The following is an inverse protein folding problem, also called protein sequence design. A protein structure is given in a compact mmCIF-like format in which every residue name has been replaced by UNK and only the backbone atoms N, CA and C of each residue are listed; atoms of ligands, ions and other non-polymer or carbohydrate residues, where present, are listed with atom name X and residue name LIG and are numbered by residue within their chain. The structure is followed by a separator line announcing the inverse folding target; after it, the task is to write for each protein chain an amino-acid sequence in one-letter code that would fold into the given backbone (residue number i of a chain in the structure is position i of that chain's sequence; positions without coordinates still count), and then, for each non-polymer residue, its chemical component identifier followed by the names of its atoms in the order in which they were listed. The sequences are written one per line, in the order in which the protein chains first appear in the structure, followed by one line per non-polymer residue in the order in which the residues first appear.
data_IF_260943961371
#
_entry.id   IF_260943961371
#
_cell.length_a   1.000
_cell.length_b   1.000
_cell.length_c   1.000
_cell.angle_alpha   90.00
_cell.angle_beta   90.00
_cell.angle_gamma   90.00
#
_symmetry.space_group_name_H-M   'P 1'
#
loop_
_entity.id
_entity.type
_entity.pdbx_description
1 polymer ?
#
# COMPACT_ATOMS: atom_id res chain seq x y z
N UNK A 1 -31.47 -38.85 -47.07
CA UNK A 1 -31.24 -38.62 -45.79
C UNK A 1 -31.14 -36.57 -46.46
N UNK A 2 -31.53 -36.25 -44.87
CA UNK A 2 -31.97 -34.86 -44.61
C UNK A 2 -30.51 -34.48 -43.81
N UNK A 3 -29.78 -33.42 -43.88
CA UNK A 3 -30.81 -32.04 -43.34
C UNK A 3 -30.37 -30.93 -44.27
N UNK A 4 -31.13 -29.72 -44.55
CA UNK A 4 -31.15 -28.42 -45.19
C UNK A 4 -30.60 -27.73 -43.21
N UNK A 5 -29.45 -27.00 -43.75
CA UNK A 5 -29.44 -25.81 -42.24
C UNK A 5 -29.98 -24.64 -43.08
N UNK A 6 -31.16 -23.50 -43.28
CA UNK A 6 -31.46 -22.67 -43.15
C UNK A 6 -32.27 -21.79 -42.22
N UNK A 7 -31.96 -20.57 -41.55
CA UNK A 7 -32.42 -19.83 -40.10
C UNK A 7 -31.49 -19.81 -39.13
N UNK A 8 -30.99 -18.65 -38.75
CA UNK A 8 -31.66 -17.44 -39.24
C UNK A 8 -31.29 -16.11 -38.12
N UNK A 9 -30.84 -14.92 -38.58
CA UNK A 9 -30.66 -13.51 -38.35
C UNK A 9 -31.31 -13.60 -37.22
N UNK A 10 -31.35 -13.66 -35.76
CA UNK A 10 -32.09 -12.81 -35.33
C UNK A 10 -31.18 -11.60 -34.08
N UNK A 11 -31.58 -10.79 -34.94
CA UNK A 11 -31.03 -9.49 -34.47
C UNK A 11 -32.09 -9.00 -33.52
N UNK A 12 -32.84 -9.29 -32.32
CA UNK A 12 -33.60 -8.90 -31.15
C UNK A 12 -32.81 -7.92 -30.81
N UNK A 13 -33.25 -6.94 -31.08
CA UNK A 13 -33.26 -5.60 -30.60
C UNK A 13 -33.75 -5.54 -28.79
N UNK A 14 -32.85 -5.64 -28.03
CA UNK A 14 -33.16 -5.34 -26.85
C UNK A 14 -32.58 -3.82 -26.80
N UNK A 15 -33.32 -3.14 -27.43
CA UNK A 15 -33.68 -1.72 -26.61
C UNK A 15 -34.10 -1.81 -24.93
N UNK A 16 -33.35 -2.05 -24.07
CA UNK A 16 -33.17 -1.91 -22.72
C UNK A 16 -33.14 -0.49 -22.52
N UNK A 17 -33.91 0.34 -22.32
CA UNK A 17 -34.20 1.74 -21.84
C UNK A 17 -33.19 1.30 -21.24
N UNK A 18 -31.76 2.02 -21.45
CA UNK A 18 -30.72 2.23 -20.53
C UNK A 18 -31.23 3.09 -19.60
N UNK A 19 -31.21 3.07 -18.44
CA UNK A 19 -31.13 4.12 -17.67
C UNK A 19 -30.26 5.58 -17.99
N UNK A 20 -30.98 6.52 -17.73
CA UNK A 20 -29.61 7.56 -18.10
C UNK A 20 -28.51 7.69 -17.52
N UNK A 21 -27.45 6.64 -17.00
CA UNK A 21 -26.54 6.96 -16.43
C UNK A 21 -25.85 8.34 -16.02
N UNK A 22 -26.18 8.54 -14.79
CA UNK A 22 -26.12 10.43 -14.44
C UNK A 22 -24.44 10.53 -14.53
N UNK A 23 -24.11 11.47 -15.32
CA UNK A 23 -22.59 11.29 -15.30
C UNK A 23 -21.95 11.76 -14.08
N UNK A 24 -20.71 11.48 -14.22
CA UNK A 24 -19.74 11.86 -13.20
C UNK A 24 -19.31 13.36 -13.16
N UNK A 25 -20.05 13.99 -12.78
CA UNK A 25 -20.51 15.63 -13.15
C UNK A 25 -19.60 16.36 -11.77
N UNK A 26 -19.39 17.68 -12.31
CA UNK A 26 -18.79 18.40 -11.48
C UNK A 26 -19.67 18.99 -10.07
N UNK A 27 -19.49 18.28 -8.86
CA UNK A 27 -20.00 18.40 -7.32
C UNK A 27 -20.08 17.09 -6.94
N UNK A 28 -19.98 16.18 -7.65
CA UNK A 28 -20.19 14.58 -7.32
C UNK A 28 -19.38 14.31 -6.38
N UNK A 29 -19.88 12.76 -5.18
CA UNK A 29 -19.29 12.66 -4.49
C UNK A 29 -19.02 10.99 -4.45
N UNK A 30 -17.99 10.57 -4.64
CA UNK A 30 -17.28 9.13 -4.80
C UNK A 30 -16.96 7.87 -4.07
N UNK A 31 -17.74 7.57 -3.05
CA UNK A 31 -17.14 7.01 -2.40
C UNK A 31 -16.90 5.16 -2.77
N UNK A 32 -15.43 4.83 -2.59
CA UNK A 32 -15.12 3.26 -2.70
C UNK A 32 -14.90 2.67 -2.08
N UNK A 33 -14.99 1.49 -1.22
CA UNK A 33 -15.14 0.80 -0.26
C UNK A 33 -14.78 -1.10 -0.87
N UNK A 34 -13.79 -1.51 -0.49
CA UNK A 34 -13.13 -2.60 -1.29
C UNK A 34 -12.13 -3.85 0.04
N UNK A 35 -11.68 -4.56 -0.63
CA UNK A 35 -10.71 -5.29 0.10
C UNK A 35 -9.33 -4.65 -0.76
N UNK A 36 -8.24 -3.92 0.13
CA UNK A 36 -6.89 -3.31 -0.30
C UNK A 36 -6.01 -4.39 -0.03
N UNK A 37 -5.02 -4.88 -0.75
CA UNK A 37 -4.09 -5.87 -0.77
C UNK A 37 -2.60 -4.65 -1.08
N UNK A 38 -1.64 -4.46 -0.37
CA UNK A 38 -0.36 -3.88 -0.35
C UNK A 38 0.40 -5.18 -0.41
N UNK A 39 1.60 -5.11 -1.93
CA UNK A 39 2.53 -5.76 -1.79
C UNK A 39 3.72 -5.36 -2.08
N UNK A 40 4.87 -5.43 -1.07
CA UNK A 40 5.68 -4.30 -0.61
C UNK A 40 6.88 -5.06 -2.52
N UNK A 41 7.84 -4.31 -3.02
CA UNK A 41 8.89 -4.52 -3.52
C UNK A 41 10.16 -4.16 -3.11
N UNK A 42 10.40 -4.99 -1.70
CA UNK A 42 11.17 -4.32 -0.65
C UNK A 42 12.39 -4.14 -1.26
N UNK A 43 13.14 -3.32 -0.21
CA UNK A 43 14.76 -3.11 -0.82
C UNK A 43 15.17 -2.24 0.66
N UNK A 44 16.70 -2.80 1.09
CA UNK A 44 17.14 -2.40 2.32
C UNK A 44 18.98 -2.20 2.55
N UNK A 45 19.03 -1.13 2.92
CA UNK A 45 20.34 -0.81 2.93
C UNK A 45 21.39 -1.99 3.82
N UNK A 46 22.61 -1.90 4.13
CA UNK A 46 22.55 -3.00 4.77
C UNK A 46 22.92 -2.26 6.62
N UNK A 47 22.57 -2.63 7.91
CA UNK A 47 22.59 -2.59 8.75
C UNK A 47 23.94 -2.06 9.43
N UNK A 48 24.13 -1.04 9.28
CA UNK A 48 25.74 -0.76 10.13
C UNK A 48 25.69 -0.08 11.22
N UNK A 49 26.84 -0.27 12.57
CA UNK A 49 27.08 0.21 14.12
C UNK A 49 28.42 0.76 13.50
N UNK A 50 28.31 2.21 13.62
CA UNK A 50 29.55 3.29 13.15
C UNK A 50 30.24 3.03 12.41
N UNK A 51 29.46 2.82 11.21
CA UNK A 51 30.34 2.71 10.15
C UNK A 51 30.68 0.93 9.75
N UNK A 52 30.88 0.17 10.86
CA UNK A 52 31.03 -1.29 10.62
C UNK A 52 29.86 -1.88 10.65
N UNK A 53 29.55 -3.17 9.44
CA UNK A 53 28.60 -4.28 9.75
C UNK A 53 27.65 -4.73 11.06
N UNK A 54 26.54 -4.67 10.90
CA UNK A 54 25.69 -5.18 12.70
C UNK A 54 26.39 -6.55 12.66
N UNK A 55 26.57 -7.37 12.03
CA UNK A 55 27.05 -8.67 12.52
C UNK A 55 28.28 -8.72 11.99
N UNK A 56 29.52 -9.05 12.29
CA UNK A 56 30.70 -9.42 12.08
C UNK A 56 31.23 -10.56 10.43
N UNK A 57 30.68 -9.75 9.54
CA UNK A 57 31.11 -10.17 8.33
C UNK A 57 29.95 -11.16 7.10
N UNK A 58 29.34 -10.24 7.95
CA UNK A 58 27.61 -10.24 7.41
C UNK A 58 26.68 -9.26 6.73
N UNK A 59 26.18 -9.40 5.92
CA UNK A 59 25.35 -8.37 5.01
C UNK A 59 23.93 -8.49 5.43
N UNK A 60 24.03 -7.77 6.74
CA UNK A 60 22.36 -7.96 7.45
C UNK A 60 21.25 -6.84 7.19
N UNK A 61 20.51 -7.14 6.31
CA UNK A 61 19.33 -6.44 5.60
C UNK A 61 18.01 -6.73 6.07
N UNK A 62 17.14 -6.14 5.99
CA UNK A 62 15.41 -6.52 6.48
C UNK A 62 14.69 -6.61 4.85
N UNK A 63 13.32 -7.14 5.68
CA UNK A 63 12.59 -7.49 4.07
C UNK A 63 11.09 -7.53 4.95
N UNK A 64 9.97 -7.02 4.07
CA UNK A 64 8.82 -6.57 5.06
C UNK A 64 8.12 -7.15 3.87
N UNK A 65 6.60 -7.94 4.95
CA UNK A 65 5.55 -8.83 4.09
C UNK A 65 4.46 -8.31 3.59
N UNK A 66 3.75 -8.77 2.87
CA UNK A 66 2.75 -8.40 2.23
C UNK A 66 1.41 -8.11 3.16
N UNK A 67 0.56 -7.34 2.94
CA UNK A 67 -0.76 -7.35 3.99
C UNK A 67 -1.89 -7.00 3.14
N UNK A 68 -3.31 -7.24 3.76
CA UNK A 68 -4.52 -6.98 3.29
C UNK A 68 -5.43 -6.58 4.34
N UNK A 69 -5.77 -5.35 3.66
CA UNK A 69 -6.99 -5.36 4.78
C UNK A 69 -8.35 -4.54 3.94
N UNK A 70 -9.26 -3.58 4.98
CA UNK A 70 -10.05 -3.07 4.35
C UNK A 70 -10.10 -1.97 4.13
N UNK A 71 -10.10 -1.00 2.77
CA UNK A 71 -9.80 0.00 2.26
C UNK A 71 -11.09 1.17 1.73
N UNK A 72 -11.09 2.15 1.93
CA UNK A 72 -11.30 3.23 2.00
C UNK A 72 -11.60 4.88 0.84
N UNK A 73 -11.78 4.46 0.05
CA UNK A 73 -10.94 5.73 -1.23
C UNK A 73 -12.30 6.85 -1.48
N UNK A 74 -12.47 8.27 -0.98
CA UNK A 74 -13.45 9.25 -1.10
C UNK A 74 -12.58 9.93 -2.67
N UNK A 75 -13.51 10.31 -3.76
CA UNK A 75 -13.13 11.45 -4.73
C UNK A 75 -14.00 12.11 -4.79
N UNK A 76 -14.17 13.43 -5.07
CA UNK A 76 -15.02 14.70 -4.94
C UNK A 76 -14.16 14.72 -6.51
N UNK A 77 -15.22 15.16 -7.63
CA UNK A 77 -15.36 15.82 -8.99
C UNK A 77 -15.39 16.98 -8.53
N UNK A 78 -14.23 17.95 -9.75
CA UNK A 78 -14.55 19.34 -9.41
C UNK A 78 -14.72 19.76 -10.83
N UNK A 79 -14.51 18.67 -11.87
CA UNK A 79 -14.85 19.07 -13.50
C UNK A 79 -15.84 17.84 -13.61
N UNK A 80 -16.55 17.29 -14.82
CA UNK A 80 -16.70 16.08 -15.33
C UNK A 80 -15.85 15.34 -15.81
N UNK A 81 -14.59 15.28 -16.20
CA UNK A 81 -13.42 14.55 -15.95
C UNK A 81 -11.99 14.76 -15.03
N UNK A 82 -12.20 15.76 -13.81
CA UNK A 82 -11.02 15.56 -13.13
C UNK A 82 -11.67 15.89 -11.76
N UNK A 83 -10.81 15.02 -10.76
CA UNK A 83 -11.61 14.42 -9.44
C UNK A 83 -10.24 14.88 -8.66
N UNK A 84 -10.26 15.30 -7.30
CA UNK A 84 -9.34 14.52 -6.16
C UNK A 84 -9.94 13.54 -5.52
N UNK A 85 -8.79 12.74 -5.36
CA UNK A 85 -9.41 11.32 -4.41
C UNK A 85 -8.44 11.05 -3.75
N UNK A 86 -8.97 10.52 -2.44
CA UNK A 86 -8.39 10.27 -1.02
C UNK A 86 -8.48 9.15 -0.46
N UNK A 87 -7.30 8.10 -0.59
CA UNK A 87 -7.35 6.86 -0.07
C UNK A 87 -7.01 6.62 1.55
N UNK A 88 -7.77 5.88 1.98
CA UNK A 88 -7.24 5.42 3.76
C UNK A 88 -7.95 4.25 3.66
N UNK A 89 -6.93 4.10 4.66
CA UNK A 89 -7.25 2.35 5.02
C UNK A 89 -7.26 2.32 6.48
N UNK A 90 -7.91 1.01 6.97
CA UNK A 90 -7.48 0.63 8.44
C UNK A 90 -5.69 0.39 8.27
N UNK A 91 -5.10 0.82 9.78
CA UNK A 91 -3.62 0.39 9.81
C UNK A 91 -3.01 -0.73 9.40
N UNK A 92 -2.14 -1.19 8.60
CA UNK A 92 -1.51 -1.93 8.09
C UNK A 92 -0.43 -2.43 8.76
N UNK A 93 -0.43 -3.55 9.29
CA UNK A 93 0.34 -4.29 9.95
C UNK A 93 1.62 -4.81 8.89
N UNK A 94 3.15 -4.86 10.07
CA UNK A 94 3.83 -5.66 8.93
C UNK A 94 5.04 -6.39 9.93
N UNK A 95 5.44 -7.48 9.32
CA UNK A 95 6.59 -7.92 9.96
C UNK A 95 7.88 -7.84 8.94
N UNK A 96 8.94 -7.25 10.08
CA UNK A 96 10.18 -6.49 9.51
C UNK A 96 11.32 -8.70 10.06
N UNK A 97 11.54 -9.06 8.84
CA UNK A 97 12.75 -10.10 8.93
C UNK A 97 13.40 -10.01 8.54
N UNK A 98 14.55 -10.17 8.95
CA UNK A 98 15.60 -11.02 8.54
C UNK A 98 15.74 -10.53 6.95
N UNK A 99 16.91 -9.97 6.17
CA UNK A 99 17.53 -10.19 4.96
C UNK A 99 19.20 -10.64 4.75
N UNK A 100 19.16 -10.55 3.50
CA UNK A 100 21.00 -10.40 3.22
C UNK A 100 21.26 -11.68 3.80
N UNK A 101 22.60 -12.09 4.40
CA UNK A 101 23.12 -13.07 5.21
C UNK A 101 21.92 -13.74 6.59
N UNK A 102 21.03 -12.50 6.56
CA UNK A 102 20.44 -12.92 8.39
C UNK A 102 19.07 -13.92 7.10
N UNK A 103 18.74 -15.42 7.49
CA UNK A 103 17.50 -16.07 7.32
C UNK A 103 16.50 -15.14 7.36
N UNK A 104 15.40 -15.29 6.36
CA UNK A 104 14.26 -14.57 6.07
C UNK A 104 13.46 -14.85 6.92
N UNK A 105 13.38 -16.39 7.56
CA UNK A 105 12.32 -16.64 8.37
C UNK A 105 12.46 -16.30 9.62
N UNK A 106 13.36 -15.21 9.93
CA UNK A 106 13.79 -14.87 11.39
C UNK A 106 13.00 -13.65 11.39
N UNK A 107 12.04 -13.16 12.46
CA UNK A 107 11.29 -11.95 12.57
C UNK A 107 12.26 -11.13 13.63
N UNK A 108 12.74 -10.29 12.90
CA UNK A 108 13.49 -9.03 13.50
C UNK A 108 12.82 -8.13 14.65
N UNK A 109 11.39 -7.58 13.75
CA UNK A 109 10.25 -7.00 14.69
C UNK A 109 8.50 -6.55 13.84
N UNK A 110 8.14 -5.32 14.60
CA UNK A 110 6.98 -5.59 13.62
C UNK A 110 6.84 -4.12 13.63
N UNK A 111 6.34 -3.60 13.01
CA UNK A 111 5.36 -1.87 12.76
C UNK A 111 3.74 -2.21 12.29
N UNK A 112 3.36 -1.26 12.16
CA UNK A 112 1.80 -0.34 11.94
C UNK A 112 2.47 0.58 11.35
N UNK A 113 2.00 0.83 9.96
CA UNK A 113 1.85 2.00 9.25
C UNK A 113 0.48 2.28 8.86
N UNK A 114 0.11 4.11 8.51
CA UNK A 114 -0.88 4.32 7.45
C UNK A 114 -0.56 5.17 6.57
N UNK A 115 -1.01 4.56 5.86
CA UNK A 115 -0.52 5.03 3.94
C UNK A 115 -1.53 6.45 3.46
N UNK A 116 -1.79 7.21 4.05
CA UNK A 116 -3.04 8.07 3.22
C UNK A 116 -2.79 8.67 2.30
N UNK A 117 -2.97 8.90 1.20
CA UNK A 117 -2.71 9.07 -0.25
C UNK A 117 -3.77 9.75 -1.06
N UNK A 118 -2.71 11.40 -1.43
CA UNK A 118 -3.99 12.23 -1.97
C UNK A 118 -3.80 12.44 -3.36
N UNK A 119 -4.37 12.34 -4.38
CA UNK A 119 -4.47 12.13 -5.84
C UNK A 119 -4.97 13.30 -6.21
N UNK A 120 -4.23 13.54 -7.76
CA UNK A 120 -5.16 14.44 -8.57
C UNK A 120 -6.02 13.05 -9.82
N UNK A 121 -7.27 13.21 -10.13
CA UNK A 121 -7.26 12.28 -10.75
C UNK A 121 -7.99 12.67 -12.04
N UNK A 122 -7.95 12.00 -13.26
CA UNK A 122 -8.53 12.29 -14.41
C UNK A 122 -9.41 10.56 -15.11
N UNK A 123 -10.39 11.51 -15.27
CA UNK A 123 -11.15 10.48 -16.19
C UNK A 123 -11.84 10.59 -17.68
N UNK A 124 -10.98 10.04 -18.52
CA UNK A 124 -11.04 10.63 -20.12
C UNK A 124 -12.36 10.51 -20.54
N UNK A 125 -13.39 9.15 -20.38
CA UNK A 125 -14.56 9.02 -20.48
C UNK A 125 -15.10 9.65 -20.85
N UNK A 126 -16.22 10.25 -21.30
CA UNK A 126 -17.68 11.02 -21.79
C UNK A 126 -18.78 10.52 -20.43
N UNK A 127 -18.56 11.62 -19.31
CA UNK A 127 -19.56 10.92 -18.32
C UNK A 127 -20.29 10.31 -17.90
N UNK A 128 -21.14 10.24 -19.03
CA UNK A 128 -22.79 9.38 -19.21
C UNK A 128 -22.01 7.41 -20.14
N UNK A 129 -20.67 7.13 -19.39
CA UNK A 129 -20.31 5.92 -20.18
C UNK A 129 -20.35 5.00 -18.89
N UNK A 130 -21.20 4.22 -18.69
CA UNK A 130 -21.07 3.18 -17.52
C UNK A 130 -19.80 2.84 -17.06
N UNK A 131 -18.85 2.84 -18.21
CA UNK A 131 -17.04 2.26 -18.14
C UNK A 131 -16.56 3.50 -17.70
N UNK A 132 -16.12 3.91 -16.45
CA UNK A 132 -15.28 5.13 -16.24
C UNK A 132 -13.34 4.37 -15.50
N UNK A 133 -12.87 4.67 -16.69
CA UNK A 133 -11.27 4.25 -15.91
C UNK A 133 -10.83 5.74 -15.75
N UNK A 134 -9.93 5.77 -15.00
CA UNK A 134 -9.21 7.21 -14.36
C UNK A 134 -7.76 6.84 -14.40
N UNK A 135 -6.58 7.69 -14.42
CA UNK A 135 -5.51 7.92 -14.12
C UNK A 135 -5.32 8.63 -12.82
N UNK A 136 -4.10 8.69 -12.43
CA UNK A 136 -3.91 9.94 -11.10
C UNK A 136 -2.32 9.90 -10.68
N UNK A 137 -2.00 10.89 -9.98
CA UNK A 137 -1.18 11.33 -9.44
C UNK A 137 -0.78 12.25 -8.67
N UNK A 138 -0.10 11.87 -7.40
CA UNK A 138 -0.17 12.58 -6.53
C UNK A 138 0.84 12.35 -4.84
N UNK A 139 -0.01 12.57 -3.69
CA UNK A 139 1.60 12.58 -3.16
C UNK A 139 0.59 11.28 -2.00
N UNK A 140 1.60 10.64 -1.48
CA UNK A 140 1.49 9.60 -0.34
C UNK A 140 2.01 10.11 0.52
N UNK A 141 1.41 9.71 2.00
CA UNK A 141 2.22 10.74 3.58
C UNK A 141 2.16 8.69 4.52
N UNK A 142 3.07 8.56 4.66
CA UNK A 142 2.99 7.33 5.17
C UNK A 142 3.61 7.46 6.45
N UNK A 143 2.84 7.34 7.90
CA UNK A 143 3.60 6.95 9.28
C UNK A 143 3.37 5.54 9.57
N UNK A 144 4.54 5.48 10.45
CA UNK A 144 5.01 4.86 11.13
C UNK A 144 4.53 4.07 12.45
N UNK A 145 3.84 3.27 13.38
CA UNK A 145 3.87 3.30 15.30
C UNK A 145 3.64 1.70 14.87
N UNK A 146 3.78 1.86 16.71
CA UNK A 146 4.01 0.39 17.36
C UNK A 146 5.25 -0.24 16.78
N UNK A 147 6.41 0.24 16.70
CA UNK A 147 7.44 -0.65 16.17
C UNK A 147 7.88 -1.36 17.65
N UNK A 148 7.73 -2.71 17.30
CA UNK A 148 8.43 -3.53 18.04
C UNK A 148 9.94 -4.51 17.81
N UNK A 149 10.77 -4.27 18.59
CA UNK A 149 11.68 -5.62 18.40
C UNK A 149 11.03 -7.13 18.78
N UNK A 150 11.98 -7.84 18.47
CA UNK A 150 12.17 -9.14 18.91
C UNK A 150 12.53 -9.66 19.92
N UNK A 151 13.08 -10.74 21.01
CA UNK A 151 13.76 -11.01 22.11
C UNK A 151 14.80 -11.67 21.05
N UNK A 152 14.54 -12.24 20.16
CA UNK A 152 15.58 -12.60 19.05
C UNK A 152 16.26 -11.63 18.81
N UNK A 153 16.36 -10.92 18.14
CA UNK A 153 17.20 -9.03 18.20
C UNK A 153 17.67 -9.28 19.70
N UNK A 154 17.29 -8.87 19.94
CA UNK A 154 17.89 -8.69 21.89
C UNK A 154 18.79 -9.21 21.99
N UNK A 155 18.08 -10.62 21.99
CA UNK A 155 19.70 -11.89 22.19
C UNK A 155 20.64 -11.97 21.49
N UNK A 156 20.53 -11.59 20.23
CA UNK A 156 21.71 -11.27 18.83
C UNK A 156 22.73 -10.01 18.95
N UNK A 157 22.13 -9.03 19.40
CA UNK A 157 22.77 -7.77 19.94
C UNK A 157 23.39 -8.25 21.08
N UNK A 158 22.40 -8.70 22.14
CA UNK A 158 23.18 -9.18 23.25
C UNK A 158 24.80 -10.08 23.27
N UNK A 159 24.50 -10.82 22.58
CA UNK A 159 25.80 -11.86 22.19
C UNK A 159 26.81 -10.88 21.46
N UNK A 160 26.67 -10.31 20.38
CA UNK A 160 27.91 -9.29 19.53
C UNK A 160 28.40 -8.67 20.02
N UNK A 161 27.22 -7.59 20.91
CA UNK A 161 28.50 -6.45 21.60
C UNK A 161 28.65 -6.61 22.67
N UNK A 162 27.91 -7.78 23.48
CA UNK A 162 28.81 -8.35 24.80
C UNK A 162 28.09 -7.58 25.89
N UNK A 163 26.54 -7.15 25.44
CA UNK A 163 25.72 -6.85 26.55
C UNK A 163 24.85 -7.49 27.23
N UNK A 164 24.51 -8.35 28.05
CA UNK A 164 24.06 -9.36 28.82
C UNK A 164 22.53 -8.65 29.32
N UNK A 165 21.94 -8.86 28.85
CA UNK A 165 20.32 -8.49 29.12
C UNK A 165 19.79 -7.44 28.50
N UNK A 166 20.70 -7.01 26.99
CA UNK A 166 19.98 -6.19 26.30
C UNK A 166 19.02 -6.17 25.58
N UNK A 167 18.22 -4.64 25.77
CA UNK A 167 16.74 -4.75 25.27
C UNK A 167 16.95 -3.43 23.92
N UNK A 168 15.90 -3.74 22.84
CA UNK A 168 16.43 -3.01 21.40
C UNK A 168 14.74 -2.62 21.31
N UNK A 169 15.08 -0.97 20.87
CA UNK A 169 14.10 -0.31 20.28
C UNK A 169 14.16 -0.11 18.91
N UNK A 170 13.26 -0.49 17.73
CA UNK A 170 13.13 0.25 16.26
C UNK A 170 12.23 1.60 16.53
N UNK A 171 12.93 2.37 15.58
CA UNK A 171 12.39 3.56 15.43
C UNK A 171 12.43 3.92 13.80
N UNK A 172 11.42 4.12 13.12
CA UNK A 172 10.97 4.50 11.94
C UNK A 172 10.67 5.95 11.40
N UNK A 173 11.46 6.70 10.99
CA UNK A 173 10.71 8.12 10.42
C UNK A 173 10.05 8.26 9.18
N UNK A 174 8.86 8.66 9.76
CA UNK A 174 7.83 9.36 8.32
C UNK A 174 8.06 9.38 7.40
N UNK A 175 7.48 8.69 6.46
CA UNK A 175 8.02 9.08 4.83
C UNK A 175 6.52 9.76 3.83
N UNK A 176 7.11 10.55 3.41
CA UNK A 176 7.10 11.41 1.61
C UNK A 176 6.99 11.24 0.36
N UNK A 177 6.02 10.94 -0.44
CA UNK A 177 6.54 9.61 -1.60
C UNK A 177 5.78 10.20 -2.73
N UNK A 178 6.08 10.49 -3.85
CA UNK A 178 4.85 10.13 -5.05
C UNK A 178 4.13 9.10 -5.46
N UNK A 179 2.69 9.20 -5.19
CA UNK A 179 1.75 8.48 -5.28
C UNK A 179 1.69 8.07 -7.17
N UNK A 180 1.29 7.51 -7.91
CA UNK A 180 0.53 7.22 -9.09
C UNK A 180 -0.39 5.78 -9.16
N UNK A 181 -1.65 6.26 -9.53
CA UNK A 181 -2.64 5.65 -9.97
C UNK A 181 -3.71 5.10 -11.27
N UNK A 182 -3.81 3.78 -11.48
CA UNK A 182 -4.68 3.79 -12.87
C UNK A 182 -6.08 2.60 -12.09
N UNK A 183 -7.25 3.01 -12.65
CA UNK A 183 -8.06 2.13 -11.91
C UNK A 183 -9.30 2.20 -12.77
N UNK A 184 -10.61 1.73 -12.74
CA UNK A 184 -11.56 1.92 -13.07
C UNK A 184 -13.32 1.46 -12.49
N UNK A 185 -13.59 2.46 -12.32
CA UNK A 185 -15.17 1.77 -12.03
C UNK A 185 -16.08 1.49 -13.07
N UNK A 186 -17.00 0.33 -12.93
CA UNK A 186 -18.13 -0.11 -13.83
C UNK A 186 -19.61 0.06 -12.69
N UNK A 187 -19.97 0.96 -13.47
CA UNK A 187 -21.70 1.21 -12.77
C UNK A 187 -22.80 0.37 -13.30
N UNK A 188 -23.20 -0.29 -12.56
CA UNK A 188 -24.53 -1.24 -12.84
C UNK A 188 -25.37 0.20 -12.13
N UNK A 189 -25.84 0.85 -11.86
CA UNK A 189 -26.86 1.58 -11.78
C UNK A 189 -26.02 2.95 -11.63
N UNK A 190 -27.09 4.31 -11.86
CA UNK A 190 -27.38 5.78 -11.14
C UNK A 190 -26.04 5.99 -10.55
N UNK A 191 -26.01 5.11 -9.44
CA UNK A 191 -25.35 5.76 -8.14
C UNK A 191 -24.34 4.57 -7.60
N UNK A 192 -24.38 2.90 -7.96
CA UNK A 192 -24.20 1.90 -7.40
C UNK A 192 -23.06 1.33 -8.88
N UNK A 193 -21.66 0.92 -8.48
CA UNK A 193 -21.20 0.25 -9.60
C UNK A 193 -19.66 -0.61 -8.58
N UNK A 194 -18.76 -1.25 -9.65
CA UNK A 194 -17.86 -2.05 -9.13
C UNK A 194 -16.65 -1.29 -9.14
N UNK A 195 -15.78 -1.03 -8.58
CA UNK A 195 -14.09 -0.40 -8.48
C UNK A 195 -12.91 -1.83 -8.57
N UNK A 196 -11.85 -1.59 -9.34
CA UNK A 196 -10.74 -2.06 -9.52
C UNK A 196 -10.30 -0.94 -9.35
N UNK A 197 -8.97 -0.95 -9.16
CA UNK A 197 -7.18 0.23 -8.58
C UNK A 197 -6.14 -0.67 -8.58
N UNK A 198 -5.43 0.16 -8.94
CA UNK A 198 -4.04 -0.07 -8.55
C UNK A 198 -3.47 1.15 -8.65
N UNK A 199 -2.36 0.99 -7.77
CA UNK A 199 -1.37 2.10 -7.22
C UNK A 199 0.32 1.48 -7.17
N UNK A 200 1.20 2.63 -7.52
CA UNK A 200 2.40 2.34 -6.87
C UNK A 200 2.71 3.41 -6.19
N UNK A 201 3.52 3.86 -5.10
CA UNK A 201 3.91 5.19 -4.13
C UNK A 201 5.25 4.60 -4.16
N UNK A 202 6.10 5.42 -4.28
CA UNK A 202 7.55 5.43 -3.31
C UNK A 202 7.14 5.88 -1.97
N UNK A 203 7.91 5.19 -1.35
CA UNK A 203 7.68 4.94 0.50
C UNK A 203 9.44 4.52 0.75
N UNK A 204 10.15 5.62 1.23
CA UNK A 204 11.38 5.45 1.47
C UNK A 204 11.20 6.04 2.95
N UNK A 205 11.80 4.23 4.45
CA UNK A 205 12.21 5.06 5.84
C UNK A 205 13.22 4.76 6.05
N UNK A 206 13.55 6.07 6.81
CA UNK A 206 15.12 5.67 7.65
C UNK A 206 14.87 4.64 8.73
N UNK A 207 15.25 4.12 9.32
CA UNK A 207 15.46 3.03 9.96
C UNK A 207 16.36 3.27 11.04
N UNK A 208 15.92 2.73 12.43
CA UNK A 208 16.67 2.96 13.78
C UNK A 208 17.04 1.91 14.81
N UNK A 209 17.64 0.85 14.52
CA UNK A 209 17.52 0.08 16.30
C UNK A 209 18.37 0.87 17.08
N UNK A 210 17.96 1.61 18.01
CA UNK A 210 18.45 1.63 19.61
C UNK A 210 18.73 0.64 20.54
N UNK A 211 19.72 0.69 21.34
CA UNK A 211 20.36 -0.91 22.45
C UNK A 211 20.21 -0.28 23.55
N UNK A 212 19.31 -0.49 24.31
CA UNK A 212 19.64 -0.60 25.41
C UNK A 212 20.35 -1.52 26.81
N UNK A 213 20.51 -0.96 27.98
CA UNK A 213 21.23 -2.24 28.74
C UNK A 213 20.13 -3.03 29.99
N UNK A 214 20.24 -3.68 30.41
CA UNK A 214 19.91 -4.36 31.42
C UNK A 214 18.78 -3.50 32.44
N UNK A 215 19.71 -2.36 32.76
CA UNK A 215 19.07 -1.83 33.62
C UNK A 215 17.73 -0.06 33.07
N UNK A 216 17.98 -0.32 31.59
CA UNK A 216 17.66 0.29 30.94
C UNK A 216 18.37 1.69 30.12
N UNK A 217 19.51 1.91 30.56
CA UNK A 217 20.28 2.58 30.07
C UNK A 217 20.89 2.98 29.17
N UNK A 218 20.80 4.04 27.54
CA UNK A 218 21.42 3.63 26.30
C UNK A 218 22.34 3.29 26.27
N UNK A 219 23.00 2.26 25.66
CA UNK A 219 24.27 1.87 25.52
C UNK A 219 24.90 1.94 23.73
N UNK A 220 23.88 1.84 22.91
CA UNK A 220 24.22 1.75 21.43
C UNK A 220 22.83 2.26 20.66
N UNK A 221 23.50 2.71 19.14
CA UNK A 221 22.42 2.30 18.27
C UNK A 221 23.18 2.24 16.79
N UNK A 222 21.99 1.08 15.57
CA UNK A 222 22.79 1.51 14.62
C UNK A 222 23.02 2.86 13.98
N UNK A 223 23.69 3.30 12.91
CA UNK A 223 23.46 4.17 11.92
C UNK A 223 21.88 4.12 11.59
N UNK A 224 21.62 5.15 10.37
CA UNK A 224 20.50 5.13 9.63
C UNK A 224 20.62 4.16 8.85
N UNK A 225 19.86 3.20 8.47
CA UNK A 225 19.49 2.62 7.13
C UNK A 225 18.49 2.68 6.50
N UNK A 226 18.52 2.94 5.56
CA UNK A 226 17.35 3.23 4.11
C UNK A 226 16.71 2.17 4.13
N UNK A 227 15.25 2.05 4.28
CA UNK A 227 14.36 1.09 3.91
C UNK A 227 13.37 1.33 2.50
N UNK A 228 13.74 0.52 1.51
CA UNK A 228 12.88 1.19 0.54
C UNK A 228 11.36 0.15 0.51
N UNK A 229 10.75 0.62 0.63
CA UNK A 229 8.98 -0.54 0.63
C UNK A 229 8.35 -0.31 -0.43
N UNK A 230 8.21 0.56 -1.79
CA UNK A 230 7.74 1.41 -2.90
C UNK A 230 6.80 -0.13 -3.46
N UNK A 231 5.48 -0.08 -2.77
CA UNK A 231 4.20 -1.38 -2.77
C UNK A 231 3.68 -0.91 -3.63
N UNK A 232 3.48 -1.87 -4.78
CA UNK A 232 2.19 -1.96 -5.42
C UNK A 232 0.64 -2.46 -4.85
N UNK A 233 -0.15 -1.88 -4.85
CA UNK A 233 -1.45 -1.52 -4.13
C UNK A 233 -2.53 -1.97 -4.80
N UNK A 234 -3.24 -2.88 -4.38
CA UNK A 234 -3.95 -3.06 -5.57
C UNK A 234 -5.60 -3.35 -4.88
N UNK A 235 -7.13 -2.43 -5.19
CA UNK A 235 -8.12 -2.90 -4.45
C UNK A 235 -9.32 -3.36 -5.76
N UNK A 236 -10.11 -4.12 -5.02
CA UNK A 236 -10.97 -4.50 -5.83
C UNK A 236 -12.60 -3.90 -4.57
N UNK A 237 -13.70 -3.89 -5.07
CA UNK A 237 -14.74 -3.53 -4.19
C UNK A 237 -16.06 -2.81 -5.15
N UNK A 238 -16.53 -2.21 -4.48
CA UNK A 238 -17.92 -1.19 -5.12
C UNK A 238 -17.49 -0.12 -4.86
N UNK A 239 -18.59 1.01 -5.44
CA UNK A 239 -18.21 2.44 -5.46
C UNK A 239 -19.76 2.53 -5.54
N UNK A 240 -19.96 3.95 -5.37
CA UNK A 240 -20.87 4.74 -4.98
C UNK A 240 -20.79 6.03 -5.03
N UNK A 241 -21.57 7.00 -5.67
CA UNK A 241 -21.87 7.97 -6.49
C UNK A 241 -23.41 8.69 -5.97
N UNK A 242 -22.80 9.61 -4.88
CA UNK A 242 -23.55 10.42 -4.67
C UNK A 242 -24.29 12.08 -5.01
#
# INVERSE_FOLDING_TARGET
MSRSFKLGVLAAAVMATAPAVQAFEAGDFILRAGVVHVAPDDSSDSITVGGAPLLSGADSKVTVDSNTQLGLRATYMFTNSLGVGLLGATPFKHNINGGGDIPSDIKLGETKHLPPTLTLQYFPMASSSAFQPFVGVGVNYTTFFEEKTTGTLDSVVAAEYGIPGARTSLDLDDSVGVAVEVGMDYMLSENFGLNAAIWWADINTDARVKVYDANGDFAAQTDKFEVEIDPMVYMVGFTYKF
#
